data_IF_957901571620
#
_entry.id   IF_957901571620
#
_cell.length_a   1.000
_cell.length_b   1.000
_cell.length_c   1.000
_cell.angle_alpha   90.00
_cell.angle_beta   90.00
_cell.angle_gamma   90.00
#
_symmetry.space_group_name_H-M   'P 1'
#
loop_
_entity.id
_entity.type
_entity.pdbx_description
1 polymer ?
#
# COMPACT_ATOMS: atom_id res chain seq x y z
N UNK A 1 -8.32 -17.00 -14.01
CA UNK A 1 -7.55 -16.39 -12.70
C UNK A 1 -6.88 -15.63 -13.26
N UNK A 2 -6.79 -14.46 -12.53
CA UNK A 2 -6.27 -13.49 -12.88
C UNK A 2 -4.65 -13.34 -12.07
N UNK A 3 -4.00 -13.31 -12.98
CA UNK A 3 -2.44 -13.98 -12.30
C UNK A 3 -1.75 -12.41 -12.06
N UNK A 4 -2.00 -11.16 -12.81
CA UNK A 4 -1.67 -10.22 -12.51
C UNK A 4 -2.27 -9.47 -11.20
N UNK A 5 -3.75 -9.49 -10.97
CA UNK A 5 -3.96 -9.23 -9.97
C UNK A 5 -3.29 -9.88 -8.67
N UNK A 6 -3.79 -11.63 -8.58
CA UNK A 6 -3.04 -12.38 -7.51
C UNK A 6 -1.78 -11.80 -7.20
N UNK A 7 -0.72 -11.28 -8.55
CA UNK A 7 0.43 -10.83 -7.65
C UNK A 7 0.66 -9.64 -7.20
N UNK A 8 -0.33 -8.84 -7.46
CA UNK A 8 -0.69 -7.38 -7.04
C UNK A 8 -0.94 -7.87 -5.24
N UNK A 9 -1.65 -9.02 -5.36
CA UNK A 9 -2.12 -9.24 -4.17
C UNK A 9 -0.83 -9.76 -2.55
N UNK A 10 -0.68 -10.89 -4.03
CA UNK A 10 1.22 -11.30 -3.32
C UNK A 10 1.88 -10.02 -2.18
N UNK A 11 1.79 -9.17 -3.37
CA UNK A 11 2.86 -8.16 -3.00
C UNK A 11 2.30 -7.44 -1.93
N UNK A 12 0.80 -7.03 -2.38
CA UNK A 12 0.01 -6.41 -1.17
C UNK A 12 0.55 -6.91 0.36
N UNK A 13 0.64 -8.55 -0.11
CA UNK A 13 0.53 -9.07 1.38
C UNK A 13 2.08 -8.69 2.18
N UNK A 14 2.74 -9.02 1.47
CA UNK A 14 4.21 -8.75 1.79
C UNK A 14 4.93 -7.31 2.46
N UNK A 15 4.03 -6.67 1.61
CA UNK A 15 3.88 -5.35 2.10
C UNK A 15 3.13 -4.54 3.55
N UNK A 16 1.82 -5.50 3.68
CA UNK A 16 1.58 -5.87 5.33
C UNK A 16 2.08 -6.24 6.20
N UNK A 17 3.11 -7.42 5.64
CA UNK A 17 3.92 -7.90 6.69
C UNK A 17 5.17 -6.76 7.28
N UNK A 18 5.38 -6.23 5.82
CA UNK A 18 6.50 -5.36 6.11
C UNK A 18 6.26 -4.07 7.11
N UNK A 19 5.00 -3.48 6.78
CA UNK A 19 4.41 -2.52 7.85
C UNK A 19 4.41 -2.70 9.09
N UNK A 20 3.63 -4.20 9.77
CA UNK A 20 3.38 -4.29 10.87
C UNK A 20 4.78 -4.43 11.56
N UNK A 21 6.09 -5.23 10.77
CA UNK A 21 6.99 -5.66 11.42
C UNK A 21 7.85 -4.49 11.16
N UNK A 22 8.41 -3.69 10.16
CA UNK A 22 9.62 -3.10 9.76
C UNK A 22 8.98 -1.43 10.40
N UNK A 23 7.79 -1.00 9.44
CA UNK A 23 7.17 0.07 9.71
C UNK A 23 6.81 0.49 11.01
N UNK A 24 6.38 -0.62 12.02
CA UNK A 24 5.98 0.14 13.46
C UNK A 24 7.34 0.35 13.82
N UNK A 25 8.76 -0.13 13.66
CA UNK A 25 9.85 -0.46 14.46
C UNK A 25 10.64 0.51 14.04
N UNK A 26 10.78 1.02 12.90
CA UNK A 26 11.40 2.24 12.20
C UNK A 26 10.90 3.52 11.98
N UNK A 27 9.66 3.72 12.39
CA UNK A 27 8.70 4.86 11.73
C UNK A 27 7.86 4.81 12.80
N UNK A 28 7.00 3.99 13.16
CA UNK A 28 5.70 4.62 14.07
C UNK A 28 6.61 4.60 15.59
N UNK A 29 6.90 3.72 16.05
CA UNK A 29 7.94 3.44 17.38
C UNK A 29 8.76 4.53 17.65
N UNK A 30 9.42 5.04 16.91
CA UNK A 30 10.69 6.55 17.09
C UNK A 30 9.42 7.78 17.13
N UNK A 31 8.70 8.10 16.22
CA UNK A 31 7.55 8.87 16.51
C UNK A 31 7.01 8.79 17.78
N UNK A 32 6.39 7.91 18.45
CA UNK A 32 5.87 7.74 19.95
C UNK A 32 6.71 8.12 20.38
N UNK A 33 8.04 8.09 20.96
CA UNK A 33 8.87 7.86 21.62
C UNK A 33 9.66 9.36 21.54
N UNK A 34 9.42 10.33 20.56
CA UNK A 34 9.92 11.57 20.14
C UNK A 34 9.46 12.62 21.29
N UNK A 35 10.26 13.70 21.79
CA UNK A 35 9.94 14.78 22.83
C UNK A 35 8.85 15.76 21.60
N UNK A 36 8.13 15.27 21.06
CA UNK A 36 6.79 16.07 20.40
C UNK A 36 5.65 16.02 21.06
N UNK A 37 4.56 16.97 21.59
CA UNK A 37 3.49 16.72 21.84
C UNK A 37 2.52 15.66 21.52
N UNK A 38 1.88 15.41 22.39
CA UNK A 38 0.98 13.99 22.25
C UNK A 38 -0.15 14.21 21.29
N UNK A 39 -0.66 15.23 20.37
CA UNK A 39 -1.44 15.21 19.80
C UNK A 39 -0.76 14.84 18.63
N UNK A 40 0.03 15.06 18.01
CA UNK A 40 0.51 14.94 16.65
C UNK A 40 0.90 13.56 16.19
N UNK A 41 1.55 12.54 18.07
CA UNK A 41 2.03 11.32 17.75
C UNK A 41 0.66 10.04 17.82
N UNK A 42 -0.46 10.57 18.50
CA UNK A 42 -1.68 10.14 18.22
C UNK A 42 -2.79 10.10 16.57
N UNK A 43 -2.02 11.53 16.37
CA UNK A 43 -2.58 11.33 14.38
C UNK A 43 -1.34 10.53 13.75
N UNK A 44 -0.36 10.51 14.10
CA UNK A 44 0.32 9.66 13.40
C UNK A 44 0.09 7.72 13.91
N UNK A 45 0.13 7.68 15.03
CA UNK A 45 -0.77 6.25 15.31
C UNK A 45 -1.81 6.26 14.96
N UNK A 46 -2.98 6.96 14.50
CA UNK A 46 -3.96 7.14 13.66
C UNK A 46 -3.74 6.59 12.16
N UNK A 47 -2.75 7.22 11.76
CA UNK A 47 -2.82 7.16 9.99
C UNK A 47 -1.82 5.96 9.75
N UNK A 48 -1.03 5.54 11.04
CA UNK A 48 -0.48 4.31 10.51
C UNK A 48 -1.51 2.83 10.62
N UNK A 49 -2.32 2.46 11.51
CA UNK A 49 -3.72 2.21 11.63
C UNK A 49 -4.27 2.53 10.75
N UNK A 50 -4.96 3.41 10.24
CA UNK A 50 -6.08 3.80 8.62
C UNK A 50 -5.27 2.86 7.52
N UNK A 51 -3.57 3.35 7.29
CA UNK A 51 -3.36 2.51 6.66
C UNK A 51 -3.03 0.74 6.42
N UNK A 52 -2.79 0.19 7.65
CA UNK A 52 -2.95 -0.98 8.02
C UNK A 52 -4.30 -1.17 7.70
N UNK A 53 -5.29 -0.82 7.75
CA UNK A 53 -6.98 -1.52 7.72
C UNK A 53 -6.72 -1.08 5.95
N UNK A 54 -6.73 -0.52 5.18
CA UNK A 54 -6.94 0.11 3.88
C UNK A 54 -5.99 -1.28 3.10
N UNK A 55 -4.33 -1.54 3.70
CA UNK A 55 -3.61 -2.68 2.78
C UNK A 55 -4.35 -4.12 3.38
N UNK A 56 -5.30 -3.85 4.83
CA UNK A 56 -5.78 -5.44 4.66
C UNK A 56 -6.69 -5.97 4.09
N UNK A 57 -7.48 -4.88 3.85
CA UNK A 57 -8.78 -4.63 3.36
C UNK A 57 -8.57 -5.44 1.72
N UNK A 58 -7.41 -4.11 0.83
CA UNK A 58 -7.05 -4.24 -0.75
C UNK A 58 -6.95 -5.94 -0.84
N UNK A 59 -5.61 -5.86 -0.02
CA UNK A 59 -4.95 -7.55 -0.21
C UNK A 59 -5.76 -8.24 0.14
N UNK A 60 -6.92 -8.43 0.46
CA UNK A 60 -7.92 -10.01 0.43
C UNK A 60 -8.75 -9.48 -0.78
N UNK A 61 -9.71 -8.42 -1.03
CA UNK A 61 -9.86 -7.82 -2.35
C UNK A 61 -9.16 -8.53 -3.89
N UNK A 62 -7.58 -8.03 -3.43
CA UNK A 62 -6.94 -8.57 -5.49
C UNK A 62 -6.82 -9.92 -4.77
N UNK A 63 -6.34 -10.77 -3.90
CA UNK A 63 -6.06 -12.24 -3.63
C UNK A 63 -7.89 -12.80 -3.56
N UNK A 64 -8.58 -12.15 -3.42
CA UNK A 64 -10.00 -13.01 -3.26
C UNK A 64 -10.60 -12.65 -5.53
N UNK A 65 -10.18 -12.05 -5.68
CA UNK A 65 -10.68 -11.12 -6.76
C UNK A 65 -10.07 -12.60 -7.70
N UNK A 66 -9.19 -12.49 -7.27
CA UNK A 66 -7.83 -13.59 -9.08
C UNK A 66 -8.51 -14.77 -9.29
N UNK A 67 -9.28 -15.27 -8.33
CA UNK A 67 -9.77 -16.36 -8.40
C UNK A 67 -10.81 -16.80 -8.98
N UNK A 68 -11.68 -15.22 -9.25
CA UNK A 68 -13.01 -14.81 -9.44
C UNK A 68 -13.77 -15.81 -8.04
N UNK A 69 -13.45 -15.29 -6.80
CA UNK A 69 -14.39 -16.02 -5.91
C UNK A 69 -15.18 -14.41 -5.26
N UNK A 70 -14.71 -13.43 -5.35
CA UNK A 70 -15.35 -11.98 -4.73
C UNK A 70 -16.59 -12.03 -5.32
N UNK A 71 -17.94 -12.31 -4.83
CA UNK A 71 -19.09 -11.96 -5.09
C UNK A 71 -19.72 -10.72 -4.17
N UNK A 72 -18.78 -9.95 -3.44
CA UNK A 72 -19.03 -8.25 -3.14
C UNK A 72 -19.55 -7.46 -4.27
N UNK A 73 -19.02 -7.94 -5.49
CA UNK A 73 -18.53 -7.06 -6.40
C UNK A 73 -18.98 -7.53 -7.66
N UNK A 74 -20.07 -6.98 -8.84
CA UNK A 74 -19.94 -8.18 -10.02
C UNK A 74 -18.93 -7.53 -11.13
N UNK A 75 -18.63 -6.27 -10.81
CA UNK A 75 -17.12 -5.82 -11.35
C UNK A 75 -15.83 -5.91 -10.85
N UNK A 76 -15.00 -7.20 -10.61
CA UNK A 76 -14.30 -7.39 -9.61
C UNK A 76 -12.83 -6.60 -10.47
N UNK A 77 -12.76 -6.68 -11.99
CA UNK A 77 -11.56 -6.05 -12.51
C UNK A 77 -11.44 -4.50 -12.34
N UNK A 78 -12.65 -3.75 -12.45
CA UNK A 78 -12.72 -2.45 -12.24
C UNK A 78 -12.57 -1.83 -10.62
N UNK A 79 -12.83 -3.05 -9.91
CA UNK A 79 -12.33 -2.66 -8.24
C UNK A 79 -11.05 -2.87 -8.26
N UNK A 80 -9.96 -3.40 -9.09
CA UNK A 80 -8.63 -4.01 -9.13
C UNK A 80 -8.39 -2.15 -9.59
N UNK A 81 -8.44 -2.08 -10.74
CA UNK A 81 -8.24 -0.52 -11.70
C UNK A 81 -8.50 0.17 -10.29
N UNK A 82 -9.34 0.63 -9.19
CA UNK A 82 -9.17 1.72 -8.68
C UNK A 82 -8.40 1.19 -7.25
N UNK A 83 -8.40 0.17 -7.11
CA UNK A 83 -7.31 -0.24 -6.43
C UNK A 83 -5.77 0.39 -6.29
N UNK A 84 -5.44 0.12 -8.04
CA UNK A 84 -4.60 0.52 -8.67
C UNK A 84 -4.60 1.84 -8.69
N UNK A 85 -5.19 2.43 -9.07
CA UNK A 85 -4.95 3.88 -8.69
C UNK A 85 -4.50 4.65 -7.51
N UNK A 86 -5.67 4.32 -6.35
CA UNK A 86 -4.86 4.52 -4.69
C UNK A 86 -3.78 4.43 -4.96
N UNK A 87 -3.13 2.71 -5.17
CA UNK A 87 -1.59 2.47 -4.76
C UNK A 87 -0.47 3.63 -5.72
N UNK A 88 -1.20 3.97 -6.84
CA UNK A 88 -0.14 4.58 -7.92
C UNK A 88 -0.24 6.20 -7.02
N UNK A 89 -1.17 6.58 -6.71
CA UNK A 89 -1.39 7.92 -5.94
C UNK A 89 -0.18 7.83 -4.68
N UNK A 90 -0.25 6.67 -3.86
CA UNK A 90 0.60 6.60 -2.40
C UNK A 90 1.78 6.68 -3.25
N UNK A 91 2.29 5.75 -4.09
CA UNK A 91 3.69 5.85 -4.82
C UNK A 91 4.13 6.96 -5.40
N UNK A 92 3.32 7.27 -6.04
CA UNK A 92 3.63 9.34 -6.53
C UNK A 92 4.15 9.88 -5.60
N UNK A 93 3.31 10.33 -4.36
CA UNK A 93 3.42 11.09 -3.34
C UNK A 93 4.61 10.96 -2.45
N UNK A 94 4.69 9.38 -2.19
CA UNK A 94 5.91 9.08 -1.46
C UNK A 94 7.39 9.25 -2.24
N UNK A 95 7.19 9.24 -3.42
CA UNK A 95 8.12 8.95 -4.34
C UNK A 95 8.42 10.80 -4.09
N UNK A 96 7.78 11.66 -4.68
CA UNK A 96 8.02 13.02 -4.76
C UNK A 96 8.67 13.41 -3.24
N UNK A 97 7.79 12.68 -1.92
CA UNK A 97 8.48 13.44 -0.58
C UNK A 97 9.61 13.18 -0.95
N UNK A 98 9.80 11.67 -1.01
CA UNK A 98 11.32 11.31 -0.65
C UNK A 98 12.02 12.22 -1.46
N UNK A 99 12.18 12.83 -2.70
CA UNK A 99 12.94 13.41 -3.71
C UNK A 99 12.88 14.86 -2.72
N UNK A 100 12.05 15.40 -2.66
CA UNK A 100 11.79 17.45 -2.04
C UNK A 100 12.86 17.20 -0.21
N UNK A 101 12.67 15.98 0.25
CA UNK A 101 13.16 15.70 1.49
C UNK A 101 14.78 16.13 1.21
N UNK A 102 15.45 16.15 2.92
CA UNK A 102 16.78 16.32 2.92
C UNK A 102 17.18 15.69 2.99
N UNK A 103 16.73 13.74 3.13
CA UNK A 103 17.33 12.97 3.35
C UNK A 103 17.99 12.76 2.10
N UNK A 104 19.50 12.17 2.40
CA UNK A 104 20.63 11.88 1.75
C UNK A 104 20.12 10.42 1.56
N UNK A 105 20.10 10.03 -0.22
CA UNK A 105 19.42 8.87 -0.71
C UNK A 105 17.82 8.85 -0.26
N UNK A 106 17.14 9.94 0.19
CA UNK A 106 15.22 9.40 0.20
C UNK A 106 14.78 8.66 -0.42
N UNK A 107 15.15 8.71 -2.02
CA UNK A 107 14.26 7.83 -2.72
C UNK A 107 14.52 6.13 -2.22
N UNK A 108 15.90 5.97 -1.70
CA UNK A 108 16.25 4.14 -1.29
C UNK A 108 15.85 4.20 0.07
N UNK A 109 15.78 5.04 1.00
CA UNK A 109 15.66 5.19 2.42
C UNK A 109 14.06 5.28 2.80
N UNK A 110 13.44 5.77 1.54
CA UNK A 110 11.78 5.71 1.65
C UNK A 110 11.20 4.46 0.76
N UNK A 111 12.11 3.43 0.68
CA UNK A 111 11.85 2.51 -0.25
C UNK A 111 10.17 2.03 -0.78
N UNK A 112 9.40 2.17 0.58
CA UNK A 112 7.70 1.97 0.27
C UNK A 112 6.91 1.99 -0.96
N UNK A 113 7.69 3.40 -1.52
CA UNK A 113 6.89 3.66 -2.61
C UNK A 113 7.51 2.68 -3.82
N UNK A 114 8.26 1.59 -4.11
CA UNK A 114 8.56 0.65 -4.93
C UNK A 114 6.98 -0.56 -4.59
N UNK A 115 7.09 -1.16 -3.87
CA UNK A 115 5.59 -2.17 -3.40
C UNK A 115 4.51 -1.38 -3.94
N UNK A 116 4.20 0.16 -3.29
CA UNK A 116 2.90 0.71 -3.90
C UNK A 116 2.89 0.59 -5.60
N UNK A 117 4.22 1.03 -6.34
CA UNK A 117 4.08 1.36 -7.58
C UNK A 117 4.05 -0.24 -8.24
N UNK A 118 4.79 -0.90 -7.64
CA UNK A 118 4.46 -2.87 -8.02
C UNK A 118 3.18 -3.26 -8.37
N UNK A 119 2.23 -2.68 -6.76
CA UNK A 119 0.71 -3.46 -6.67
C UNK A 119 -0.07 -2.29 -7.25
N UNK A 120 0.35 -0.72 -7.47
CA UNK A 120 -0.40 0.18 -9.01
C UNK A 120 -0.68 -0.99 -10.29
N UNK A 121 0.79 -1.40 -10.80
CA UNK A 121 0.41 -1.38 -12.22
C UNK A 121 0.20 -2.70 -12.15
N UNK A 122 0.53 -3.80 -11.42
CA UNK A 122 0.00 -5.30 -11.72
C UNK A 122 -1.62 -5.39 -11.14
N UNK A 123 -2.31 -4.04 -10.47
CA UNK A 123 -3.28 -4.81 -10.13
C UNK A 123 -4.37 -3.80 -11.69
N UNK A 124 -3.87 -2.49 -12.21
CA UNK A 124 -4.02 -2.19 -13.34
C UNK A 124 -4.10 -2.70 -14.87
N UNK A 125 -2.74 -3.34 -15.05
CA UNK A 125 -3.08 -4.83 -15.94
C UNK A 125 -3.75 -5.95 -15.60
N UNK A 126 -3.74 -5.96 -14.28
CA UNK A 126 -5.20 -7.19 -14.31
C UNK A 126 -6.32 -6.64 -14.56
N UNK A 127 -7.06 -5.74 -13.91
CA UNK A 127 -8.00 -4.90 -14.29
C UNK A 127 -8.18 -4.52 -15.85
N UNK A 128 -6.91 -4.14 -16.64
CA UNK A 128 -7.08 -3.62 -18.11
C UNK A 128 -7.25 -5.17 -18.75
N UNK A 129 -6.23 -6.00 -18.51
CA UNK A 129 -6.10 -7.03 -19.88
C UNK A 129 -6.70 -8.05 -19.58
N UNK A 130 -7.65 -8.47 -18.56
CA UNK A 130 -8.51 -9.45 -18.11
C UNK A 130 -10.06 -9.68 -18.40
N UNK A 131 -10.35 -8.13 -18.39
CA UNK A 131 -11.70 -7.24 -18.43
C UNK A 131 -12.44 -7.93 -19.58
#
# INVERSE_FOLDING_TARGET
MNYFTLFAGIIALIAVIGHFAMGKKMYLTPVLKSDIDEVPKKVVESLFHYMSAFMIITTFFLIWSSFGMCRLFEHTNEVALFIGIIYGGFAITQFIIALISSIKMGPLKMFQWIFWMAISVLSILGGVLTS
#
